data_IF_100100952436
#
_entry.id   IF_100100952436
#
_cell.length_a   1.000
_cell.length_b   1.000
_cell.length_c   1.000
_cell.angle_alpha   90.00
_cell.angle_beta   90.00
_cell.angle_gamma   90.00
#
_symmetry.space_group_name_H-M   'P 1'
#
loop_
_entity.id
_entity.type
_entity.pdbx_description
1 polymer ?
#
# COMPACT_ATOMS: atom_id res chain seq x y z
N UNK A 1 14.03 41.35 46.65
CA UNK A 1 13.20 40.20 46.41
C UNK A 1 11.30 41.11 46.11
N UNK A 2 11.30 40.36 44.61
CA UNK A 2 11.35 39.08 44.23
C UNK A 2 10.85 39.55 42.66
N UNK A 3 11.62 39.73 42.06
CA UNK A 3 11.04 39.89 39.88
C UNK A 3 11.20 37.91 39.57
N UNK A 4 10.32 37.99 38.82
CA UNK A 4 10.40 36.20 37.99
C UNK A 4 8.95 35.30 38.93
N UNK A 5 7.80 35.91 38.64
CA UNK A 5 6.86 34.68 38.76
C UNK A 5 5.45 34.88 37.85
N UNK A 6 5.78 35.86 37.00
CA UNK A 6 4.42 36.72 36.31
C UNK A 6 4.79 35.81 34.48
N UNK A 7 5.60 35.02 34.25
CA UNK A 7 5.98 35.40 32.64
C UNK A 7 6.15 33.89 31.90
N UNK A 8 5.18 32.81 32.96
CA UNK A 8 5.20 31.36 32.33
C UNK A 8 4.02 31.17 31.94
N UNK A 9 2.49 31.81 32.38
CA UNK A 9 1.68 31.28 32.02
C UNK A 9 1.27 32.18 30.91
N UNK A 10 1.38 33.05 30.85
CA UNK A 10 1.30 33.75 29.37
C UNK A 10 2.05 33.05 28.36
N UNK A 11 3.14 32.46 28.71
CA UNK A 11 4.05 31.80 27.13
C UNK A 11 3.25 30.88 26.90
N UNK A 12 2.98 29.78 28.34
CA UNK A 12 2.10 28.80 28.35
C UNK A 12 1.02 28.78 27.45
N UNK A 13 0.56 29.75 27.48
CA UNK A 13 -0.75 30.36 26.68
C UNK A 13 -0.85 30.39 25.39
N UNK A 14 0.20 31.25 25.31
CA UNK A 14 0.68 31.68 24.03
C UNK A 14 1.22 30.48 23.24
N UNK A 15 1.83 29.51 23.65
CA UNK A 15 2.34 28.20 22.98
C UNK A 15 1.42 27.19 22.96
N UNK A 16 0.33 27.20 23.91
CA UNK A 16 -0.81 25.91 24.00
C UNK A 16 -1.76 27.04 22.45
N UNK A 17 -1.95 28.34 22.37
CA UNK A 17 -2.44 28.87 21.31
C UNK A 17 -2.01 28.46 20.25
N UNK A 18 -0.63 28.69 19.89
CA UNK A 18 -0.10 28.60 18.73
C UNK A 18 0.19 27.51 18.10
N UNK A 19 0.37 26.15 18.84
CA UNK A 19 0.07 24.90 18.96
C UNK A 19 -1.77 24.64 18.47
N UNK A 20 -2.41 24.93 18.94
CA UNK A 20 -3.44 24.96 18.58
C UNK A 20 -4.27 25.41 17.07
N UNK A 21 -3.22 26.29 17.10
CA UNK A 21 -3.35 27.26 15.70
C UNK A 21 -2.64 26.86 14.47
N UNK A 22 -1.68 25.18 14.46
CA UNK A 22 -1.22 24.57 13.37
C UNK A 22 -2.13 24.02 12.77
N UNK A 23 -3.16 24.82 11.79
CA UNK A 23 -4.44 23.93 11.46
C UNK A 23 -3.18 22.84 9.92
N UNK A 24 -2.19 22.89 10.00
CA UNK A 24 -1.62 21.44 9.54
C UNK A 24 -1.31 20.37 10.11
N UNK A 25 -1.59 19.88 11.42
CA UNK A 25 -1.19 18.95 12.19
C UNK A 25 -2.64 18.48 12.25
N UNK A 26 -3.72 19.09 12.37
CA UNK A 26 -4.84 18.14 13.23
C UNK A 26 -5.90 17.71 11.97
N UNK A 27 -5.64 18.62 10.42
CA UNK A 27 -5.79 18.01 9.39
C UNK A 27 -5.55 16.43 9.04
N UNK A 28 -4.54 16.43 9.57
CA UNK A 28 -3.91 15.16 8.83
C UNK A 28 -5.01 14.13 9.94
N UNK A 29 -5.04 14.68 11.21
CA UNK A 29 -5.78 13.11 12.05
C UNK A 29 -7.12 13.13 11.80
N UNK A 30 -7.87 14.65 11.56
CA UNK A 30 -9.49 14.00 10.81
C UNK A 30 -9.27 13.91 9.12
N UNK A 31 -8.36 13.75 8.35
CA UNK A 31 -8.41 12.92 7.40
C UNK A 31 -7.89 10.99 7.40
N UNK A 32 -6.69 11.54 8.31
CA UNK A 32 -6.60 9.65 8.69
C UNK A 32 -7.91 8.98 9.18
N UNK A 33 -8.77 9.33 9.87
CA UNK A 33 -10.08 8.62 10.67
C UNK A 33 -10.97 8.79 10.28
N UNK A 34 -11.37 9.93 8.82
CA UNK A 34 -12.37 10.14 8.07
C UNK A 34 -12.20 9.60 5.97
N UNK A 35 -10.80 9.69 5.97
CA UNK A 35 -10.52 9.29 4.94
C UNK A 35 -11.34 7.84 4.97
N UNK A 36 -12.15 7.26 3.89
CA UNK A 36 -12.34 5.88 3.66
C UNK A 36 -10.73 4.92 3.05
N UNK A 37 -10.70 4.54 3.92
CA UNK A 37 -9.30 3.84 3.91
C UNK A 37 -10.32 2.69 3.40
N UNK A 38 -11.29 2.92 2.43
CA UNK A 38 -11.83 1.62 1.92
C UNK A 38 -11.03 0.83 0.75
N UNK A 39 -10.46 -0.38 1.30
CA UNK A 39 -10.11 -1.55 0.80
C UNK A 39 -8.92 -1.15 -0.51
N UNK A 40 -8.14 0.27 -0.27
CA UNK A 40 -6.86 0.31 -1.50
C UNK A 40 -5.51 -0.55 -1.46
N UNK A 41 -5.56 -0.95 -0.24
CA UNK A 41 -4.54 -2.02 -0.02
C UNK A 41 -4.72 -3.60 -0.21
N UNK A 42 -6.03 -4.28 -1.10
CA UNK A 42 -5.52 -5.38 -1.65
C UNK A 42 -5.53 -5.67 -3.15
N UNK A 43 -5.72 -6.60 -3.77
CA UNK A 43 -5.60 -6.82 -5.03
C UNK A 43 -5.93 -8.23 -5.60
N UNK A 44 -6.73 -8.51 -5.70
CA UNK A 44 -7.51 -9.57 -6.43
C UNK A 44 -6.40 -10.11 -7.44
N UNK A 45 -6.08 -11.72 -7.12
CA UNK A 45 -5.14 -12.65 -8.25
C UNK A 45 -5.25 -12.12 -9.13
N UNK A 46 -6.95 -12.44 -9.76
CA UNK A 46 -6.96 -12.15 -11.53
C UNK A 46 -6.86 -10.76 -12.03
N UNK A 47 -7.18 -9.45 -11.16
CA UNK A 47 -6.36 -8.34 -11.04
C UNK A 47 -4.80 -7.98 -11.53
N UNK A 48 -4.39 -9.00 -11.07
CA UNK A 48 -3.05 -8.97 -10.70
C UNK A 48 -2.33 -9.22 -11.80
N UNK A 49 -2.87 -10.84 -12.16
CA UNK A 49 -2.38 -11.66 -13.05
C UNK A 49 -2.67 -10.65 -14.76
N UNK A 50 -3.88 -10.09 -15.03
CA UNK A 50 -4.09 -9.28 -16.01
C UNK A 50 -3.49 -8.20 -16.61
N UNK A 51 -2.43 -7.54 -15.03
CA UNK A 51 -1.78 -6.49 -15.38
C UNK A 51 -0.68 -6.91 -15.57
N UNK A 52 0.21 -7.90 -15.21
CA UNK A 52 1.62 -8.11 -15.16
C UNK A 52 1.80 -9.21 -15.83
N UNK A 53 0.44 -10.03 -16.46
CA UNK A 53 0.82 -11.13 -18.00
C UNK A 53 0.72 -10.52 -18.93
N UNK A 54 1.74 -10.67 -19.73
CA UNK A 54 1.40 -9.39 -21.25
C UNK A 54 1.63 -10.18 -22.06
N UNK A 55 2.15 -11.73 -21.96
CA UNK A 55 2.41 -12.82 -23.11
C UNK A 55 1.01 -13.88 -23.15
N UNK A 56 0.09 -13.56 -22.50
CA UNK A 56 -1.69 -14.92 -22.53
C UNK A 56 -2.59 -13.76 -22.01
N UNK A 57 -3.82 -13.64 -22.84
CA UNK A 57 -4.74 -13.01 -22.63
C UNK A 57 -5.86 -14.02 -21.92
N UNK A 58 -6.55 -13.25 -20.92
CA UNK A 58 -7.67 -14.18 -19.71
C UNK A 58 -8.58 -15.07 -21.35
N UNK A 59 -8.42 -16.44 -20.87
CA UNK A 59 -9.88 -16.83 -21.68
C UNK A 59 -8.50 -18.07 -22.70
N UNK A 60 -7.07 -17.64 -23.04
CA UNK A 60 -6.49 -18.25 -23.71
C UNK A 60 -5.60 -19.71 -22.63
N UNK A 61 -5.79 -20.70 -23.49
CA UNK A 61 -4.94 -21.82 -23.41
C UNK A 61 -3.65 -21.65 -22.61
N UNK A 62 -3.24 -21.90 -21.04
CA UNK A 62 -2.01 -21.93 -19.82
C UNK A 62 -2.09 -20.48 -19.33
N UNK A 63 -3.72 -19.62 -19.71
CA UNK A 63 -2.94 -18.61 -18.81
C UNK A 63 -3.31 -18.65 -17.61
N UNK A 64 -4.01 -19.75 -17.07
CA UNK A 64 -4.48 -20.31 -15.86
C UNK A 64 -2.90 -20.34 -15.18
N UNK A 65 -2.56 -21.80 -16.27
CA UNK A 65 -0.54 -21.29 -15.58
C UNK A 65 0.17 -20.43 -15.20
N UNK A 66 0.14 -19.09 -16.23
CA UNK A 66 0.93 -18.44 -15.85
C UNK A 66 0.31 -17.55 -14.58
N UNK A 67 -1.10 -17.10 -14.58
CA UNK A 67 -1.24 -16.96 -13.48
C UNK A 67 -0.95 -17.32 -12.29
N UNK A 68 -1.04 -18.71 -12.18
CA UNK A 68 -0.22 -19.61 -10.50
C UNK A 68 1.30 -18.70 -10.84
N UNK A 69 2.40 -19.56 -11.45
CA UNK A 69 3.32 -19.04 -11.71
C UNK A 69 3.96 -17.32 -11.00
N UNK A 70 3.27 -16.20 -11.94
CA UNK A 70 3.32 -15.19 -11.80
C UNK A 70 2.94 -15.00 -9.85
N UNK A 71 1.42 -15.17 -9.73
CA UNK A 71 1.36 -15.33 -8.55
C UNK A 71 2.37 -16.06 -7.27
N UNK A 72 3.17 -17.41 -7.55
CA UNK A 72 3.65 -17.63 -6.71
C UNK A 72 5.44 -17.11 -6.60
N UNK A 73 5.70 -16.10 -7.59
CA UNK A 73 6.98 -15.25 -7.98
C UNK A 73 6.40 -14.11 -6.62
N UNK A 74 5.39 -13.20 -7.05
CA UNK A 74 4.66 -12.20 -6.34
C UNK A 74 4.96 -12.62 -4.94
N UNK A 75 4.42 -13.75 -4.87
CA UNK A 75 4.15 -14.22 -3.33
C UNK A 75 4.99 -14.52 -2.46
N UNK A 76 6.29 -15.37 -2.92
CA UNK A 76 7.37 -16.23 -2.66
C UNK A 76 6.57 -17.61 -2.39
N UNK A 77 5.48 -18.08 -2.39
CA UNK A 77 4.70 -19.47 -2.49
C UNK A 77 4.87 -20.21 -3.27
N UNK A 78 5.41 -21.75 -3.03
CA UNK A 78 5.19 -22.48 -4.07
C UNK A 78 4.18 -22.64 -5.32
N UNK A 79 3.98 -23.08 -6.73
CA UNK A 79 3.44 -22.76 -7.21
C UNK A 79 1.77 -23.92 -7.13
N UNK A 80 2.01 -25.02 -6.53
CA UNK A 80 1.45 -26.09 -6.14
C UNK A 80 0.81 -25.42 -4.93
N UNK A 81 1.07 -24.98 -4.34
CA UNK A 81 0.04 -23.75 -2.96
C UNK A 81 -0.70 -23.39 -3.59
N UNK A 82 -0.24 -22.66 -4.55
CA UNK A 82 -1.59 -21.05 -5.45
C UNK A 82 -2.36 -22.32 -6.26
N UNK A 83 -2.07 -23.22 -6.97
CA UNK A 83 -3.07 -24.10 -7.21
C UNK A 83 -4.01 -24.63 -6.62
N UNK A 84 -3.62 -25.22 -5.13
CA UNK A 84 -4.64 -25.67 -4.47
C UNK A 84 -5.71 -24.71 -3.91
N UNK A 85 -5.90 -23.61 -4.49
CA UNK A 85 -6.49 -22.39 -4.25
C UNK A 85 -7.73 -22.20 -4.94
N UNK A 86 -7.44 -23.59 -6.15
CA UNK A 86 -8.77 -23.34 -6.99
C UNK A 86 -8.87 -22.46 -8.31
N UNK A 87 -9.56 -22.71 -9.45
CA UNK A 87 -9.31 -22.30 -10.34
C UNK A 87 -9.52 -20.80 -10.64
N UNK A 88 -10.50 -19.80 -9.70
CA UNK A 88 -10.87 -18.88 -9.49
C UNK A 88 -9.68 -18.17 -8.15
N UNK A 89 -9.02 -18.72 -7.79
CA UNK A 89 -8.19 -18.45 -6.47
C UNK A 89 -8.99 -18.52 -5.08
N UNK A 90 -10.20 -18.49 -5.39
CA UNK A 90 -11.18 -18.78 -3.97
C UNK A 90 -10.85 -19.16 -2.43
N UNK A 91 -9.87 -20.39 -2.76
CA UNK A 91 -9.54 -20.89 -1.12
C UNK A 91 -8.01 -20.13 -0.68
N UNK A 92 -7.34 -18.67 -1.27
CA UNK A 92 -6.44 -18.44 -0.79
C UNK A 92 -6.70 -17.38 0.41
N UNK A 93 -5.45 -17.47 0.91
CA UNK A 93 -5.74 -16.63 2.51
C UNK A 93 -5.98 -15.15 2.09
N UNK A 94 -6.61 -14.23 2.93
CA UNK A 94 -6.42 -12.83 2.75
C UNK A 94 -5.24 -11.81 3.09
N UNK A 95 -3.74 -12.42 3.70
CA UNK A 95 -2.84 -12.20 3.41
C UNK A 95 -2.50 -12.23 2.00
N UNK A 96 -2.56 -12.77 1.22
CA UNK A 96 -2.34 -12.80 -0.15
C UNK A 96 -2.13 -11.69 -0.86
N UNK A 97 -4.09 -11.09 -0.94
CA UNK A 97 -3.99 -9.71 -1.34
C UNK A 97 -3.74 -8.72 -1.11
N UNK A 98 -3.36 -8.51 -0.02
CA UNK A 98 -2.49 -7.67 0.50
C UNK A 98 -0.79 -7.61 0.33
N UNK A 99 -0.74 -8.96 0.22
CA UNK A 99 0.89 -9.22 -0.62
C UNK A 99 0.73 -9.28 -2.15
N UNK A 100 0.19 -9.21 -2.99
CA UNK A 100 -0.17 -8.98 -4.13
C UNK A 100 -0.07 -6.85 -4.55
N UNK A 101 -0.86 -6.75 -3.44
CA UNK A 101 -0.79 -5.19 -4.05
C UNK A 101 0.31 -4.42 -3.38
N UNK A 102 0.95 -5.02 -2.28
CA UNK A 102 2.20 -4.45 -2.09
C UNK A 102 3.01 -4.88 -3.60
N UNK A 103 3.31 -6.17 -3.98
CA UNK A 103 4.09 -6.33 -5.73
C UNK A 103 3.81 -5.45 -6.37
N UNK A 104 2.59 -5.36 -6.70
CA UNK A 104 1.93 -4.72 -7.97
C UNK A 104 2.36 -2.84 -7.46
N UNK A 105 2.57 -2.63 -6.27
CA UNK A 105 3.20 -1.08 -6.14
C UNK A 105 4.94 -1.30 -6.49
N UNK A 106 5.46 -2.02 -5.95
CA UNK A 106 6.79 -2.05 -6.13
C UNK A 106 7.04 -2.29 -7.89
N UNK A 107 6.60 -3.16 -8.54
CA UNK A 107 6.64 -3.02 -9.89
C UNK A 107 6.27 -1.79 -10.97
N UNK A 108 5.45 -1.00 -10.39
CA UNK A 108 5.11 -0.09 -11.03
C UNK A 108 5.78 1.13 -9.95
N UNK A 109 6.55 1.15 -9.39
CA UNK A 109 8.17 1.82 -9.14
C UNK A 109 8.90 1.66 -9.75
N UNK A 110 9.17 0.09 -10.31
CA UNK A 110 10.22 -0.42 -11.18
C UNK A 110 9.88 0.07 -12.55
N UNK A 111 8.97 0.54 -13.05
CA UNK A 111 8.69 0.45 -14.29
C UNK A 111 8.49 2.40 -14.44
N UNK A 112 8.30 3.06 -13.53
CA UNK A 112 8.74 4.07 -13.54
C UNK A 112 10.42 4.73 -13.40
N UNK A 113 10.79 4.45 -12.54
CA UNK A 113 12.08 4.68 -12.11
C UNK A 113 13.08 4.15 -13.20
N UNK A 114 13.66 5.01 -13.79
CA UNK A 114 14.77 5.01 -15.40
C UNK A 114 16.49 4.17 -14.46
N UNK A 115 16.78 3.72 -14.62
CA UNK A 115 18.16 3.34 -13.85
C UNK A 115 19.05 4.69 -14.00
N UNK A 116 18.95 5.65 -15.38
CA UNK A 116 19.37 6.55 -15.50
C UNK A 116 19.36 8.28 -14.06
N UNK A 117 18.03 7.86 -13.84
CA UNK A 117 17.75 8.81 -13.01
C UNK A 117 18.23 8.35 -11.61
N UNK A 118 19.16 7.55 -11.06
CA UNK A 118 19.94 7.15 -10.13
C UNK A 118 21.54 7.61 -10.23
N UNK A 119 21.73 7.66 -11.34
CA UNK A 119 23.39 8.45 -11.65
C UNK A 119 23.69 9.64 -11.83
N UNK A 120 22.46 10.78 -11.28
CA UNK A 120 22.67 12.25 -11.62
C UNK A 120 22.78 13.03 -10.18
#
# INVERSE_FOLDING_TARGET
MLYCRSNIYTIKSYIIQKIKNFNGVTQVHHIIENSQIDAPNRMEPKDFCEKWIKTKQPGEWGYYKACVQEIAVATGLSPRTVESWGPDFSGRPDSVLVTLKKEDTIRQIRELVKPDDLLN
#
